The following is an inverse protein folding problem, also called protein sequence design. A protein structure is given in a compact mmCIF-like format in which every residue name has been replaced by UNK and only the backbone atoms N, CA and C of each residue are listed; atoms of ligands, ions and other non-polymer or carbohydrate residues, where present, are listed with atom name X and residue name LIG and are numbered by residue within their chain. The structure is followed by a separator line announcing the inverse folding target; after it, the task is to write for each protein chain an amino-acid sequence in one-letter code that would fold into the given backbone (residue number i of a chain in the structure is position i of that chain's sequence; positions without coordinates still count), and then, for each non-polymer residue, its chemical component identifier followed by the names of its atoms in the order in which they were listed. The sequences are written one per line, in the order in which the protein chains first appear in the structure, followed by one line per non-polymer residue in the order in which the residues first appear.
data_IF_432211180334
#
_entry.id   IF_432211180334
#
_cell.length_a   1.000
_cell.length_b   1.000
_cell.length_c   1.000
_cell.angle_alpha   90.00
_cell.angle_beta   90.00
_cell.angle_gamma   90.00
#
_symmetry.space_group_name_H-M   'P 1'
#
loop_
_entity.id
_entity.type
_entity.pdbx_description
1 polymer ?
#
# COMPACT_ATOMS: atom_id res chain seq x y z
N UNK A 1 -25.69 -13.09 -24.89
CA UNK A 1 -25.07 -11.62 -24.90
C UNK A 1 -23.92 -11.50 -24.90
N UNK A 2 -23.19 -11.71 -25.99
CA UNK A 2 -21.09 -11.49 -26.33
C UNK A 2 -21.06 -10.60 -25.46
N UNK A 3 -21.42 -9.27 -26.14
CA UNK A 3 -21.22 -8.49 -26.09
C UNK A 3 -20.75 -7.49 -24.59
N UNK A 4 -21.06 -8.11 -23.30
CA UNK A 4 -21.64 -7.64 -22.00
C UNK A 4 -20.10 -8.11 -21.71
N UNK A 5 -19.53 -9.22 -21.85
CA UNK A 5 -18.48 -10.23 -21.61
C UNK A 5 -17.01 -9.66 -22.02
N UNK A 6 -17.27 -9.56 -23.46
CA UNK A 6 -15.84 -8.64 -24.21
C UNK A 6 -15.78 -7.16 -23.52
N UNK A 7 -16.68 -6.55 -23.28
CA UNK A 7 -16.47 -5.17 -22.24
C UNK A 7 -15.97 -4.69 -21.02
N UNK A 8 -16.09 -6.06 -19.95
CA UNK A 8 -15.85 -6.30 -19.17
C UNK A 8 -14.60 -7.11 -18.72
N UNK A 9 -13.93 -7.72 -19.52
CA UNK A 9 -12.75 -8.02 -19.68
C UNK A 9 -11.71 -6.98 -20.38
N UNK A 10 -11.75 -6.39 -21.30
CA UNK A 10 -11.29 -4.94 -21.46
C UNK A 10 -11.38 -4.07 -20.94
N UNK A 11 -12.68 -3.85 -19.68
CA UNK A 11 -12.18 -2.78 -18.34
C UNK A 11 -11.68 -3.70 -17.52
N UNK A 12 -11.52 -4.86 -17.28
CA UNK A 12 -10.50 -5.24 -16.44
C UNK A 12 -8.96 -5.45 -16.33
N UNK A 13 -8.80 -5.58 -17.78
CA UNK A 13 -7.24 -5.43 -18.40
C UNK A 13 -7.20 -3.43 -18.00
N UNK A 14 -7.67 -3.02 -18.75
CA UNK A 14 -7.25 -1.14 -18.50
C UNK A 14 -7.30 -1.37 -17.22
N UNK A 15 -8.26 -1.59 -16.32
CA UNK A 15 -8.04 -0.82 -14.80
C UNK A 15 -6.86 -1.70 -14.25
N UNK A 16 -6.28 -2.78 -14.52
CA UNK A 16 -5.37 -3.79 -13.95
C UNK A 16 -4.05 -2.75 -14.37
N UNK A 17 -3.78 -2.59 -16.06
CA UNK A 17 -2.52 -1.81 -16.40
C UNK A 17 -3.02 -0.58 -15.96
N UNK A 18 -3.67 0.02 -15.71
CA UNK A 18 -3.39 1.55 -15.39
C UNK A 18 -3.41 1.20 -13.76
N UNK A 19 -3.65 0.56 -12.94
CA UNK A 19 -3.57 0.28 -11.99
C UNK A 19 -1.90 -0.10 -11.43
N UNK A 20 -1.20 -0.78 -12.03
CA UNK A 20 0.05 -1.45 -12.35
C UNK A 20 1.20 -0.19 -12.27
N UNK A 21 0.86 0.58 -13.71
CA UNK A 21 2.10 1.54 -14.14
C UNK A 21 1.73 2.39 -12.68
N UNK A 22 0.86 2.56 -12.62
CA UNK A 22 0.05 4.14 -11.57
C UNK A 22 0.99 3.67 -10.12
N UNK A 23 0.54 2.45 -9.44
CA UNK A 23 0.87 2.24 -8.19
C UNK A 23 2.67 1.87 -8.47
N UNK A 24 3.20 1.51 -9.53
CA UNK A 24 4.65 1.48 -9.58
C UNK A 24 5.62 2.33 -9.56
N UNK A 25 4.98 3.50 -10.04
CA UNK A 25 5.77 5.25 -9.79
C UNK A 25 6.02 4.91 -8.33
N UNK A 26 7.74 5.35 -7.95
CA UNK A 26 8.57 4.74 -6.56
C UNK A 26 8.89 6.36 -6.46
N UNK A 27 7.43 6.59 -5.71
CA UNK A 27 7.91 8.50 -5.06
C UNK A 27 8.98 8.39 -4.05
N UNK A 28 9.15 7.39 -3.23
CA UNK A 28 10.52 7.66 -2.27
C UNK A 28 11.77 7.83 -3.29
N UNK A 29 11.97 7.29 -4.79
CA UNK A 29 13.25 7.66 -5.36
C UNK A 29 13.04 8.79 -5.84
N UNK A 30 11.55 8.97 -6.39
CA UNK A 30 11.57 10.47 -6.97
C UNK A 30 11.69 11.82 -6.36
N UNK A 31 10.96 11.89 -4.99
CA UNK A 31 10.88 12.76 -3.95
C UNK A 31 12.88 12.92 -3.71
N UNK A 32 13.51 11.53 -3.25
CA UNK A 32 14.75 11.54 -2.83
C UNK A 32 15.64 12.60 -3.75
N UNK A 33 15.49 12.10 -5.41
CA UNK A 33 15.85 13.06 -6.37
C UNK A 33 15.50 14.45 -6.92
N UNK A 34 14.66 14.53 -6.44
CA UNK A 34 13.97 16.37 -6.33
C UNK A 34 14.79 16.86 -5.51
N UNK A 35 14.67 16.71 -4.09
CA UNK A 35 15.82 17.19 -2.69
C UNK A 35 17.28 16.90 -2.73
N UNK A 36 17.40 16.63 -3.73
CA UNK A 36 19.40 15.84 -3.88
C UNK A 36 19.89 15.43 -2.72
N UNK A 37 18.51 14.31 -2.18
CA UNK A 37 19.34 13.46 -1.23
C UNK A 37 19.48 12.20 -1.37
N UNK A 38 20.16 11.41 -0.30
CA UNK A 38 20.51 9.79 -0.64
C UNK A 38 19.36 8.73 -1.19
N UNK A 39 20.31 7.91 -2.03
CA UNK A 39 18.94 7.03 -2.60
C UNK A 39 18.22 5.95 -1.60
N UNK A 40 16.73 5.84 -1.65
CA UNK A 40 16.69 5.27 -0.22
C UNK A 40 17.00 3.51 -0.92
N UNK A 41 17.04 3.21 -1.41
CA UNK A 41 17.70 2.20 -2.64
C UNK A 41 19.39 1.51 -1.87
N UNK A 42 20.20 3.03 -1.16
CA UNK A 42 21.33 2.81 -0.70
C UNK A 42 21.46 2.41 0.47
N UNK A 43 20.31 2.23 1.26
CA UNK A 43 20.34 2.35 2.94
C UNK A 43 19.26 1.22 3.47
N UNK A 44 19.56 0.44 4.36
CA UNK A 44 18.83 -0.57 5.56
C UNK A 44 18.58 -1.37 4.52
N UNK A 45 17.29 -1.92 4.20
CA UNK A 45 16.76 -2.86 3.28
C UNK A 45 16.64 -2.98 2.46
N UNK A 46 17.17 -1.98 1.25
CA UNK A 46 17.50 -1.85 0.14
C UNK A 46 16.28 -1.62 -0.93
N UNK A 47 15.06 -1.09 -0.21
CA UNK A 47 13.79 -0.57 -0.60
C UNK A 47 13.04 0.88 -1.10
N UNK A 48 12.68 1.24 -1.87
CA UNK A 48 12.43 2.44 -1.63
C UNK A 48 10.80 2.78 -1.27
N UNK A 49 10.95 1.91 0.47
CA UNK A 49 9.59 2.58 1.17
C UNK A 49 10.16 3.27 2.24
N UNK A 50 8.42 3.89 2.71
CA UNK A 50 8.81 4.73 3.74
C UNK A 50 10.10 4.54 5.03
N UNK A 51 10.37 3.73 5.82
CA UNK A 51 11.41 3.60 6.70
C UNK A 51 12.79 3.84 6.29
N UNK A 52 13.16 3.70 5.11
CA UNK A 52 14.22 4.17 3.81
C UNK A 52 14.30 5.24 3.47
N UNK A 53 13.12 5.49 3.44
CA UNK A 53 13.20 7.08 2.70
C UNK A 53 13.09 7.84 4.12
N UNK A 54 12.44 7.35 5.28
CA UNK A 54 13.01 8.52 5.95
C UNK A 54 14.40 8.71 6.43
N UNK A 55 15.05 7.70 6.85
CA UNK A 55 16.38 7.55 6.88
C UNK A 55 17.25 8.49 5.89
N UNK A 56 16.88 8.31 4.52
CA UNK A 56 17.89 9.14 3.61
C UNK A 56 17.63 10.11 3.58
N UNK A 57 16.03 10.56 3.70
CA UNK A 57 16.28 12.22 3.09
C UNK A 57 15.15 12.78 4.10
N UNK A 58 15.27 12.25 5.75
CA UNK A 58 14.40 12.66 6.99
C UNK A 58 12.87 12.49 6.67
N UNK A 59 12.39 12.95 8.14
CA UNK A 59 10.79 13.11 8.01
C UNK A 59 10.32 13.61 7.46
N UNK A 60 10.25 14.95 6.95
CA UNK A 60 10.01 16.06 6.29
C UNK A 60 9.32 14.99 4.84
N UNK A 61 10.01 14.59 4.07
CA UNK A 61 10.37 14.11 2.48
C UNK A 61 9.74 12.57 2.76
N UNK A 62 9.54 12.14 3.98
CA UNK A 62 9.67 10.68 4.08
C UNK A 62 8.05 10.58 3.80
N UNK A 63 7.73 11.63 4.98
CA UNK A 63 6.08 11.73 4.62
C UNK A 63 5.36 12.71 3.14
N UNK A 64 6.05 13.67 2.54
CA UNK A 64 5.27 13.64 1.14
C UNK A 64 5.33 12.51 0.45
N UNK A 65 6.79 11.70 0.39
CA UNK A 65 6.57 10.50 -0.39
C UNK A 65 5.93 9.39 0.21
N UNK A 66 5.23 9.24 1.33
CA UNK A 66 4.00 8.51 1.64
C UNK A 66 2.51 8.74 1.36
N UNK A 67 2.50 10.21 1.28
CA UNK A 67 1.59 10.85 1.26
C UNK A 67 1.29 10.72 -0.81
N UNK A 68 1.94 10.44 -1.30
CA UNK A 68 2.32 10.59 -2.95
C UNK A 68 1.72 9.14 -3.32
N UNK A 69 2.50 8.09 -2.39
CA UNK A 69 2.41 7.36 -2.73
C UNK A 69 0.92 6.50 -2.16
N UNK A 70 0.45 6.86 -0.80
CA UNK A 70 -1.09 7.29 -0.42
C UNK A 70 -1.91 7.49 -1.85
N UNK A 71 -1.50 8.27 -2.73
CA UNK A 71 -2.59 9.30 -3.64
C UNK A 71 -2.70 8.37 -4.91
N UNK A 72 -1.29 7.46 -4.97
CA UNK A 72 -1.55 6.65 -6.19
C UNK A 72 -2.71 5.78 -5.85
N UNK A 73 -2.68 4.86 -4.69
CA UNK A 73 -3.43 4.34 -4.24
C UNK A 73 -4.96 4.48 -4.30
N UNK A 74 -5.18 5.99 -4.05
CA UNK A 74 -6.68 6.64 -3.91
C UNK A 74 -7.16 6.45 -5.83
N UNK A 75 -5.79 7.11 -6.53
CA UNK A 75 -6.27 7.12 -7.91
C UNK A 75 -6.52 5.72 -8.20
N UNK A 76 -5.44 4.88 -8.15
CA UNK A 76 -6.03 3.24 -8.57
C UNK A 76 -7.39 2.90 -8.58
N UNK A 77 -8.27 3.09 -7.42
CA UNK A 77 -9.75 3.25 -6.73
C UNK A 77 -10.84 4.31 -7.57
N UNK A 78 -10.00 5.39 -7.18
CA UNK A 78 -11.07 6.56 -8.11
C UNK A 78 -11.37 6.28 -9.90
N UNK A 79 -10.05 5.72 -10.34
CA UNK A 79 -10.32 5.71 -11.74
C UNK A 79 -11.47 4.66 -12.22
N UNK A 80 -11.14 3.38 -11.95
CA UNK A 80 -12.67 2.54 -12.19
C UNK A 80 -14.03 2.88 -12.12
N UNK A 81 -14.02 3.47 -10.47
CA UNK A 81 -15.32 4.36 -10.10
C UNK A 81 -15.90 5.46 -10.72
N UNK A 82 -15.01 6.50 -11.54
CA UNK A 82 -15.16 7.57 -11.78
C UNK A 82 -16.01 6.83 -13.48
N UNK A 83 -15.27 5.86 -14.11
CA UNK A 83 -15.78 5.49 -14.93
C UNK A 83 -16.74 4.49 -14.95
N UNK A 84 -17.61 4.67 -13.81
CA UNK A 84 -19.46 3.74 -13.86
C UNK A 84 -18.83 2.39 -13.53
N UNK A 85 -17.60 1.65 -13.53
CA UNK A 85 -17.38 -0.23 -12.99
C UNK A 85 -18.30 -0.45 -12.10
N UNK A 86 -18.17 -1.41 -11.48
CA UNK A 86 -18.32 -1.71 -10.29
C UNK A 86 -17.37 -2.02 -9.50
N UNK A 87 -17.48 -2.33 -8.29
CA UNK A 87 -16.47 -2.51 -7.08
C UNK A 87 -15.68 -3.70 -7.27
N UNK A 88 -15.78 -4.73 -8.19
CA UNK A 88 -14.55 -5.58 -8.35
C UNK A 88 -13.77 -4.94 -9.32
N UNK A 89 -14.19 -3.93 -10.31
CA UNK A 89 -12.76 -2.69 -10.48
C UNK A 89 -12.03 -1.86 -9.47
N UNK A 90 -12.76 -1.58 -9.10
CA UNK A 90 -12.50 -0.98 -7.40
C UNK A 90 -11.24 -1.77 -6.51
N UNK A 91 -11.55 -3.22 -6.40
CA UNK A 91 -11.23 -4.15 -5.95
C UNK A 91 -9.68 -4.19 -6.60
N UNK A 92 -10.00 -5.08 -8.03
CA UNK A 92 -8.67 -5.66 -9.05
C UNK A 92 -8.09 -3.78 -8.62
N UNK A 93 -8.22 -3.05 -8.96
CA UNK A 93 -7.03 -1.94 -8.97
C UNK A 93 -6.49 -1.21 -7.95
N UNK A 94 -7.20 -1.79 -6.95
CA UNK A 94 -6.52 -1.72 -5.52
C UNK A 94 -5.04 -2.63 -5.37
N UNK A 95 -5.77 -3.66 -5.71
CA UNK A 95 -4.72 -4.92 -5.15
C UNK A 95 -3.74 -4.83 -6.42
N UNK A 96 -3.90 -4.71 -7.57
CA UNK A 96 -2.85 -4.34 -9.10
C UNK A 96 -2.17 -3.41 -8.17
N UNK A 97 -2.33 -2.19 -7.59
CA UNK A 97 -2.17 -0.94 -7.60
C UNK A 97 -0.90 -1.09 -6.31
N UNK A 98 -1.23 -1.99 -5.18
CA UNK A 98 -0.33 -2.46 -4.30
C UNK A 98 0.78 -3.76 -4.70
N UNK A 99 0.53 -4.35 -5.91
CA UNK A 99 1.41 -5.24 -6.40
C UNK A 99 2.36 -4.24 -7.36
N UNK A 100 2.55 -3.16 -8.07
CA UNK A 100 2.62 -2.43 -8.80
C UNK A 100 3.62 -1.92 -7.87
N UNK A 101 3.57 -1.01 -7.01
CA UNK A 101 4.14 -0.95 -6.08
C UNK A 101 5.53 -1.50 -5.43
N UNK A 102 5.01 -2.64 -5.02
CA UNK A 102 6.00 -3.70 -4.35
C UNK A 102 6.94 -4.41 -5.12
N UNK A 103 6.16 -4.26 -6.88
CA UNK A 103 7.32 -5.03 -7.71
C UNK A 103 7.47 -3.60 -8.92
N UNK A 104 7.73 -2.87 -8.90
CA UNK A 104 7.07 -1.72 -9.76
C UNK A 104 7.98 -1.79 -10.95
N UNK A 105 7.65 -1.90 -11.86
CA UNK A 105 8.57 -1.89 -13.99
C UNK A 105 9.21 -1.02 -13.84
N UNK A 106 9.46 0.33 -14.02
CA UNK A 106 10.53 1.31 -13.55
C UNK A 106 11.47 1.93 -12.78
N UNK A 107 11.76 0.11 -12.00
CA UNK A 107 13.32 0.23 -10.65
C UNK A 107 13.65 -1.64 -11.20
N UNK A 108 13.46 -2.08 -11.75
CA UNK A 108 13.69 -3.69 -11.85
C UNK A 108 12.87 -4.38 -11.45
N UNK A 109 11.70 -3.96 -11.23
CA UNK A 109 10.65 -5.17 -10.56
C UNK A 109 11.19 -5.14 -9.05
N UNK A 110 11.92 -4.30 -8.28
CA UNK A 110 11.84 -3.94 -6.89
C UNK A 110 10.84 -2.98 -6.60
N UNK A 111 10.72 -3.18 -5.51
CA UNK A 111 9.43 -1.80 -4.98
C UNK A 111 9.57 -2.17 -3.35
N UNK A 112 8.68 -1.04 -2.52
CA UNK A 112 8.50 -0.90 -1.20
C UNK A 112 7.25 -2.19 -0.79
N UNK A 113 6.97 -2.08 0.15
CA UNK A 113 5.60 -3.23 0.93
C UNK A 113 4.33 -2.89 1.05
N UNK A 114 3.49 -1.78 0.19
CA UNK A 114 2.86 -1.32 -0.40
C UNK A 114 1.62 -0.90 0.75
N UNK A 115 2.26 -0.39 2.04
CA UNK A 115 1.53 -0.08 2.95
C UNK A 115 0.42 1.27 2.89
N UNK A 116 1.32 2.04 2.15
CA UNK A 116 1.28 3.56 2.03
C UNK A 116 -0.14 3.78 0.86
N UNK A 117 0.02 2.52 -0.23
CA UNK A 117 -0.98 2.24 -1.22
C UNK A 117 -1.93 1.33 -1.13
N UNK A 118 -2.16 0.56 0.40
CA UNK A 118 -3.09 -0.20 0.79
C UNK A 118 -4.13 0.79 1.41
N UNK A 119 -3.11 1.70 2.24
CA UNK A 119 -3.87 2.97 3.07
C UNK A 119 -4.67 3.84 1.77
N UNK A 120 -4.07 4.41 1.10
CA UNK A 120 -4.70 5.29 -0.10
C UNK A 120 -5.86 4.39 -0.53
N UNK A 121 -5.26 3.18 -0.41
CA UNK A 121 -7.40 2.61 -1.28
C UNK A 121 -8.40 2.55 -0.49
N UNK A 122 -7.80 2.51 1.12
CA UNK A 122 -8.65 2.21 1.99
C UNK A 122 -9.60 3.68 2.17
N UNK A 123 -8.83 5.09 2.49
CA UNK A 123 -9.37 6.25 2.17
C UNK A 123 -10.18 6.43 1.56
N UNK A 124 -10.67 5.59 0.15
CA UNK A 124 -11.66 5.81 -1.31
C UNK A 124 -12.74 4.55 -0.72
N UNK A 125 -12.24 3.48 -0.66
CA UNK A 125 -13.24 2.22 -0.35
C UNK A 125 -14.10 2.63 1.18
N UNK A 126 -13.20 2.75 1.80
CA UNK A 126 -13.83 2.32 3.58
C UNK A 126 -13.48 3.82 4.15
N UNK A 127 -12.98 5.05 4.28
CA UNK A 127 -12.61 6.31 4.78
C UNK A 127 -12.21 5.75 6.66
N UNK A 128 -13.63 5.17 7.20
CA UNK A 128 -13.42 4.89 9.05
C UNK A 128 -12.22 3.71 9.09
N UNK A 129 -12.18 2.75 7.88
CA UNK A 129 -11.30 2.22 8.23
C UNK A 129 -9.25 2.55 8.02
N UNK A 130 -9.95 3.00 7.38
CA UNK A 130 -7.98 4.12 6.75
C UNK A 130 -8.25 5.36 8.10
N UNK A 131 -8.98 5.74 8.48
CA UNK A 131 -8.45 6.81 10.20
C UNK A 131 -8.28 5.50 11.16
N UNK A 132 -8.96 4.85 11.68
CA UNK A 132 -9.09 3.93 12.48
C UNK A 132 -7.36 2.78 12.16
N UNK A 133 -7.14 2.60 11.33
CA UNK A 133 -5.52 2.08 11.39
C UNK A 133 -4.81 2.84 12.04
N UNK A 134 -4.97 4.19 11.60
CA UNK A 134 -3.73 5.00 12.12
C UNK A 134 -3.24 5.28 13.76
N UNK A 135 -4.22 5.38 14.81
CA UNK A 135 -4.05 5.29 15.86
C UNK A 135 -3.01 3.39 16.25
N UNK A 136 -3.55 2.51 15.50
CA UNK A 136 -2.71 1.51 15.85
C UNK A 136 -1.79 1.25 15.26
N UNK A 137 -1.11 1.49 13.96
CA UNK A 137 0.34 1.75 13.29
C UNK A 137 0.92 2.79 14.37
N UNK A 138 0.67 3.68 14.37
CA UNK A 138 1.12 4.58 15.17
C UNK A 138 1.43 4.08 16.70
N UNK A 139 0.54 4.32 16.73
CA UNK A 139 1.08 3.33 19.02
C UNK A 139 1.84 2.43 18.39
N UNK A 140 1.63 1.41 17.67
CA UNK A 140 2.60 0.50 17.25
C UNK A 140 3.81 0.53 17.44
N UNK A 141 4.59 1.39 16.14
CA UNK A 141 5.76 2.29 15.89
C UNK A 141 6.42 3.10 17.54
N UNK A 142 5.21 3.64 17.78
CA UNK A 142 5.57 4.86 19.19
C UNK A 142 6.21 3.88 20.56
N UNK A 143 5.44 2.22 20.32
CA UNK A 143 6.08 1.92 21.84
C UNK A 143 7.36 0.66 21.32
N UNK A 144 7.17 0.20 20.07
CA UNK A 144 8.09 -0.50 19.85
C UNK A 144 9.82 -0.11 18.85
N UNK A 145 9.33 0.91 18.47
CA UNK A 145 10.12 1.18 17.32
C UNK A 145 10.57 0.99 15.93
N UNK A 146 9.46 0.09 15.77
CA UNK A 146 9.66 -1.38 14.19
C UNK A 146 8.42 -0.90 13.52
N UNK A 147 8.72 -0.10 12.52
CA UNK A 147 7.65 0.00 11.34
C UNK A 147 7.36 -0.87 10.63
N UNK A 148 8.11 -2.16 10.52
CA UNK A 148 7.23 -3.08 9.85
C UNK A 148 5.99 -3.68 10.84
N UNK A 149 6.09 -3.69 12.59
CA UNK A 149 5.18 -4.88 13.20
C UNK A 149 4.17 -3.72 12.64
N UNK A 150 4.05 -1.94 13.11
CA UNK A 150 2.96 -1.41 12.85
C UNK A 150 2.25 -1.96 11.50
N UNK A 151 3.05 -2.08 10.77
CA UNK A 151 2.49 -2.47 9.05
C UNK A 151 1.60 -3.80 9.22
N UNK A 152 2.07 -4.43 9.77
CA UNK A 152 1.45 -6.27 9.80
C UNK A 152 0.51 -6.44 10.85
N UNK A 153 0.12 -5.47 12.45
CA UNK A 153 -0.70 -5.29 13.04
C UNK A 153 -1.57 -4.55 12.38
N UNK A 154 -1.47 -3.14 11.66
CA UNK A 154 -2.31 -2.24 11.32
C UNK A 154 -3.16 -2.93 9.94
N UNK A 155 -1.98 -3.91 9.41
CA UNK A 155 -2.83 -4.34 8.04
C UNK A 155 -4.22 -5.61 8.55
N UNK A 156 -3.12 -6.15 9.44
CA UNK A 156 -4.31 -7.30 10.25
C UNK A 156 -5.51 -6.60 10.62
N UNK A 157 -5.51 -5.56 11.06
CA UNK A 157 -6.97 -5.00 12.31
C UNK A 157 -7.50 -4.30 10.90
N UNK A 158 -7.23 -3.67 10.13
CA UNK A 158 -7.89 -3.03 9.32
C UNK A 158 -8.65 -4.18 8.34
N UNK A 159 -8.25 -5.40 7.62
CA UNK A 159 -8.52 -6.50 7.20
C UNK A 159 -9.84 -6.82 7.95
N UNK A 160 -9.70 -7.15 9.08
CA UNK A 160 -10.86 -7.64 10.09
C UNK A 160 -11.33 -6.46 10.16
N UNK A 161 -11.65 -5.20 10.44
CA UNK A 161 -12.18 -4.04 10.45
C UNK A 161 -13.41 -3.90 9.29
N UNK A 162 -12.07 -3.76 8.18
CA UNK A 162 -13.22 -4.22 6.45
C UNK A 162 -14.11 -5.38 6.89
N UNK A 163 -13.93 -6.77 6.91
CA UNK A 163 -14.51 -7.88 6.91
C UNK A 163 -15.46 -7.65 7.77
N UNK A 164 -15.74 -6.93 9.31
CA UNK A 164 -17.04 -6.19 10.28
C UNK A 164 -17.57 -5.75 9.24
N UNK A 165 -17.26 -4.50 8.98
CA UNK A 165 -18.32 -3.83 8.20
C UNK A 165 -19.11 -4.15 7.04
N UNK A 166 -18.37 -5.18 6.13
CA UNK A 166 -18.99 -5.63 5.25
C UNK A 166 -20.49 -6.19 5.54
N UNK A 167 -20.05 -6.97 6.58
CA UNK A 167 -20.96 -7.88 7.57
C UNK A 167 -22.37 -6.92 8.54
N UNK A 168 -22.12 -6.17 8.62
CA UNK A 168 -22.62 -5.19 9.36
C UNK A 168 -23.68 -4.06 8.91
N UNK A 169 -22.54 -3.64 7.55
CA UNK A 169 -23.12 -2.26 6.82
C UNK A 169 -23.94 -2.97 5.90
N UNK A 170 -23.67 -4.23 5.07
CA UNK A 170 -24.03 -4.73 3.88
C UNK A 170 -23.46 -4.28 2.34
N UNK A 171 -22.19 -3.70 2.70
CA UNK A 171 -21.40 -3.61 1.63
C UNK A 171 -20.89 -4.63 0.98
N UNK A 172 -21.00 -4.55 -0.21
CA UNK A 172 -20.39 -5.65 -1.69
C UNK A 172 -19.77 -6.59 -0.89
N UNK A 173 -19.83 -7.90 -1.09
CA UNK A 173 -18.88 -9.23 -0.42
C UNK A 173 -17.31 -8.95 -1.21
N UNK A 174 -17.45 -8.33 -2.65
CA UNK A 174 -16.09 -8.11 -2.72
C UNK A 174 -14.83 -7.76 -2.36
N UNK A 175 -15.38 -6.63 -1.27
CA UNK A 175 -14.68 -6.43 -0.41
C UNK A 175 -13.90 -6.78 0.87
N UNK A 176 -14.85 -8.31 1.17
CA UNK A 176 -14.03 -9.28 1.79
C UNK A 176 -12.47 -9.60 0.87
N UNK A 177 -12.52 -9.89 -0.36
CA UNK A 177 -11.67 -10.16 -1.10
C UNK A 177 -10.60 -9.43 -1.07
N UNK A 178 -11.16 -7.96 -1.38
CA UNK A 178 -10.10 -6.56 -0.77
C UNK A 178 -9.40 -7.20 0.17
N UNK A 179 -10.47 -7.42 1.54
CA UNK A 179 -9.63 -7.48 2.89
C UNK A 179 -8.63 -8.46 3.12
N UNK A 180 -8.86 -9.76 3.05
CA UNK A 180 -8.23 -10.67 2.52
C UNK A 180 -7.10 -10.20 1.27
N UNK A 181 -7.11 -10.05 0.22
CA UNK A 181 -5.98 -9.70 -0.74
C UNK A 181 -4.92 -8.86 -0.31
N UNK A 182 -5.54 -7.86 0.27
CA UNK A 182 -4.52 -6.71 0.50
C UNK A 182 -3.77 -6.88 2.39
N UNK A 183 -4.25 -7.30 2.83
CA UNK A 183 -3.47 -8.11 4.12
C UNK A 183 -2.59 -9.25 4.10
N UNK A 184 -2.87 -10.16 2.43
CA UNK A 184 -1.98 -11.16 2.17
C UNK A 184 -1.14 -10.66 1.42
N UNK A 185 -1.12 -9.78 0.07
CA UNK A 185 0.20 -9.09 -0.25
C UNK A 185 1.25 -8.25 0.34
N UNK A 186 0.54 -7.49 1.38
CA UNK A 186 1.56 -6.88 2.64
C UNK A 186 2.48 -8.28 3.24
N UNK A 187 1.54 -9.15 3.66
CA UNK A 187 2.07 -10.14 4.86
C UNK A 187 3.24 -10.65 3.74
N UNK A 188 3.02 -11.19 2.45
CA UNK A 188 4.43 -11.63 1.37
C UNK A 188 4.98 -10.67 1.23
N UNK A 189 4.71 -9.17 1.09
CA UNK A 189 5.82 -8.36 1.06
C UNK A 189 6.65 -7.80 2.10
N UNK A 190 6.56 -8.42 3.36
CA UNK A 190 7.12 -8.12 4.58
C UNK A 190 7.74 -9.79 5.55
N UNK A 191 7.64 -10.51 4.44
CA UNK A 191 8.49 -11.83 5.01
C UNK A 191 9.87 -12.31 5.35
N UNK A 192 10.35 -11.04 4.74
CA UNK A 192 11.72 -10.70 5.24
C UNK A 192 12.04 -9.75 6.21
N UNK A 193 10.91 -9.19 6.41
CA UNK A 193 10.98 -8.60 8.22
C UNK A 193 10.45 -9.55 8.97
N UNK A 194 9.07 -10.24 8.99
CA UNK A 194 8.74 -11.26 9.37
C UNK A 194 9.73 -11.82 9.85
N UNK A 195 10.83 -12.80 9.32
CA UNK A 195 11.81 -13.60 9.36
C UNK A 195 12.72 -13.01 10.48
N UNK A 196 13.20 -11.48 10.39
CA UNK A 196 13.81 -10.44 11.32
C UNK A 196 13.07 -10.67 12.18
N UNK A 197 12.16 -10.49 12.65
CA UNK A 197 10.91 -10.06 13.95
C UNK A 197 11.27 -11.25 14.71
N UNK A 198 11.15 -12.17 13.96
CA UNK A 198 10.90 -13.88 15.14
C UNK A 198 12.42 -14.07 15.52
N UNK A 199 13.46 -13.70 14.87
CA UNK A 199 15.31 -13.91 14.86
C UNK A 199 15.49 -12.42 16.19
N UNK A 200 14.37 -11.62 16.42
CA UNK A 200 15.22 -10.39 17.43
C UNK A 200 15.78 -9.35 16.67
N UNK A 201 15.71 -9.50 15.06
CA UNK A 201 17.15 -8.64 14.77
C UNK A 201 16.61 -7.64 13.73
N UNK A 202 15.10 -7.56 13.89
CA UNK A 202 14.09 -6.53 12.74
C UNK A 202 14.95 -4.84 13.06
N UNK A 203 15.18 -3.90 12.72
CA UNK A 203 15.63 -2.86 11.95
C UNK A 203 14.74 -1.72 13.17
N UNK A 204 14.81 -0.82 13.97
CA UNK A 204 14.37 0.14 14.67
C UNK A 204 14.38 1.24 13.73
N UNK A 205 13.60 2.35 13.85
CA UNK A 205 13.38 3.45 13.79
C UNK A 205 14.14 4.18 14.80
N UNK A 206 15.68 4.53 14.65
CA UNK A 206 16.34 5.26 15.54
C UNK A 206 15.55 6.62 15.43
N UNK A 207 15.68 7.45 16.47
CA UNK A 207 15.68 8.90 16.33
C UNK A 207 16.87 9.49 16.22
N UNK A 208 17.97 9.36 15.74
CA UNK A 208 19.00 9.83 14.70
C UNK A 208 19.45 9.52 13.81
N UNK A 209 19.82 11.03 13.00
CA UNK A 209 20.36 10.27 11.51
C UNK A 209 21.56 9.76 11.41
#
# INVERSE_FOLDING_TARGET
MPGVESGSVLAAVVTAAAAYFIGGIPFGIVVARLVGGRAPRSIGSGRPGGANTLRAIGPRWALVSGLLDAAKGCVAVLIPRFLGFGPEFEVLGALVAIVGHSRSPYIGFGGGRGVSVAWGTLVVIQPLVALAILPVFGGVILATRVSSLGSLLGSLFGGLMMIALVALQGLPPVYDVYAAGSVALIWIFHLDNIARLLRGTERRIDRRP
#
